data_IF_494779052802
#
_entry.id   IF_494779052802
#
_cell.length_a   1.000
_cell.length_b   1.000
_cell.length_c   1.000
_cell.angle_alpha   90.00
_cell.angle_beta   90.00
_cell.angle_gamma   90.00
#
_symmetry.space_group_name_H-M   'P 1'
#
loop_
_entity.id
_entity.type
_entity.pdbx_description
1 polymer ?
#
# COMPACT_ATOMS: atom_id res chain seq x y z
N UNK A 1 -10.67 -19.50 -7.80
CA UNK A 1 -8.85 -18.25 -7.56
C UNK A 1 -9.36 -17.31 -7.22
N UNK A 2 -8.67 -16.43 -6.17
CA UNK A 2 -8.47 -15.00 -5.92
C UNK A 2 -8.23 -13.92 -6.99
N UNK A 3 -9.10 -12.88 -7.36
CA UNK A 3 -8.37 -11.71 -8.30
C UNK A 3 -8.72 -10.75 -7.60
N UNK A 4 -8.15 -9.55 -7.71
CA UNK A 4 -7.48 -8.55 -7.18
C UNK A 4 -7.69 -7.03 -7.96
N UNK A 5 -7.20 -5.92 -7.26
CA UNK A 5 -6.31 -4.74 -8.14
C UNK A 5 -6.05 -3.93 -7.21
N UNK A 6 -5.10 -3.24 -7.73
CA UNK A 6 -4.35 -1.87 -7.42
C UNK A 6 -5.14 -0.91 -7.31
N UNK A 7 -5.00 -0.44 -6.03
CA UNK A 7 -6.41 0.51 -5.93
C UNK A 7 -5.34 1.74 -4.76
N UNK A 8 -6.06 3.08 -4.45
CA UNK A 8 -5.52 4.07 -3.88
C UNK A 8 -6.43 3.68 -2.14
N UNK A 9 -5.75 3.88 -1.27
CA UNK A 9 -6.34 3.50 0.19
C UNK A 9 -6.55 4.98 0.02
N UNK A 10 -8.33 4.57 -0.20
CA UNK A 10 -9.68 5.31 -0.45
C UNK A 10 -10.87 4.45 -0.22
N UNK A 11 -11.34 4.76 0.27
CA UNK A 11 -13.04 4.13 0.79
C UNK A 11 -13.70 3.67 -0.42
N UNK A 12 -13.58 4.52 -1.57
CA UNK A 12 -14.67 4.60 -2.84
C UNK A 12 -13.52 3.13 -3.01
N UNK A 13 -12.36 2.83 -3.76
CA UNK A 13 -11.65 1.89 -3.95
C UNK A 13 -12.13 0.26 -3.65
N UNK A 14 -12.46 0.69 -2.44
CA UNK A 14 -12.72 -1.03 -1.42
C UNK A 14 -14.34 -1.08 -2.11
N UNK A 15 -15.00 -0.26 -1.84
CA UNK A 15 -16.79 -0.17 -2.64
C UNK A 15 -16.53 -0.61 -4.17
N UNK A 16 -15.42 0.14 -4.97
CA UNK A 16 -15.51 -0.91 -6.12
C UNK A 16 -15.20 -1.82 -6.88
N UNK A 17 -14.08 -2.40 -5.67
CA UNK A 17 -13.83 -3.49 -6.18
C UNK A 17 -14.94 -4.85 -5.33
N UNK A 18 -15.40 -4.34 -4.51
CA UNK A 18 -16.90 -5.23 -3.78
C UNK A 18 -17.64 -4.98 -4.73
N UNK A 19 -18.01 -4.34 -5.28
CA UNK A 19 -19.04 -3.67 -6.49
C UNK A 19 -18.68 -5.13 -8.43
N UNK A 20 -17.47 -5.10 -8.02
CA UNK A 20 -16.81 -6.19 -9.52
C UNK A 20 -16.64 -7.12 -8.85
N UNK A 21 -16.67 -7.76 -7.25
CA UNK A 21 -16.82 -8.86 -7.21
C UNK A 21 -15.25 -9.38 -6.52
N UNK A 22 -14.15 -8.50 -6.56
CA UNK A 22 -13.09 -8.95 -6.11
C UNK A 22 -12.50 -9.27 -4.96
N UNK A 23 -11.83 -10.02 -4.44
CA UNK A 23 -11.62 -10.57 -3.38
C UNK A 23 -11.17 -9.25 -2.26
N UNK A 24 -9.92 -8.53 -3.31
CA UNK A 24 -8.76 -7.93 -2.39
C UNK A 24 -8.41 -6.93 -3.20
N UNK A 25 -7.92 -6.14 -2.47
CA UNK A 25 -6.85 -4.81 -3.16
C UNK A 25 -5.43 -4.49 -2.45
N UNK A 26 -4.66 -3.82 -4.05
CA UNK A 26 -3.16 -4.13 -3.33
C UNK A 26 -2.66 -2.80 -3.24
N UNK A 27 -2.21 -1.96 -2.48
CA UNK A 27 -1.19 -0.44 -1.99
C UNK A 27 0.03 -0.55 -2.76
N UNK A 28 0.41 0.35 -3.71
CA UNK A 28 1.51 0.67 -4.00
C UNK A 28 2.27 2.04 -3.26
N UNK A 29 2.69 1.99 -2.47
CA UNK A 29 3.26 2.80 -1.46
C UNK A 29 4.62 3.56 -2.33
N UNK A 30 4.44 4.47 -3.47
CA UNK A 30 5.42 5.16 -3.85
C UNK A 30 6.51 5.88 -2.89
N UNK A 31 7.60 5.79 -3.83
CA UNK A 31 9.20 6.24 -2.37
C UNK A 31 8.96 7.99 -2.73
N UNK A 32 9.68 8.60 -1.98
CA UNK A 32 9.47 9.91 -1.87
C UNK A 32 10.13 10.48 -3.35
N UNK A 33 9.04 11.39 -4.02
CA UNK A 33 9.67 12.05 -5.35
C UNK A 33 9.55 11.51 -6.59
N UNK A 34 9.13 10.18 -6.47
CA UNK A 34 8.45 9.45 -7.56
C UNK A 34 7.00 9.41 -7.76
N UNK A 35 6.27 10.58 -7.19
CA UNK A 35 4.91 10.81 -7.66
C UNK A 35 4.29 12.12 -7.03
N UNK A 36 3.80 13.22 -7.95
CA UNK A 36 2.92 14.65 -7.86
C UNK A 36 1.62 13.97 -7.65
N UNK A 37 1.18 12.84 -8.12
CA UNK A 37 -0.60 12.98 -8.20
C UNK A 37 -1.28 11.93 -7.33
N UNK A 38 -0.48 11.10 -6.73
CA UNK A 38 -0.91 10.30 -5.82
C UNK A 38 0.01 9.96 -4.64
N UNK A 39 -0.07 10.86 -3.20
CA UNK A 39 0.43 10.92 -2.60
C UNK A 39 0.24 9.35 -1.58
N UNK A 40 1.58 8.53 -1.05
CA UNK A 40 1.61 8.41 0.05
C UNK A 40 3.02 8.16 0.65
N UNK A 41 3.40 9.07 1.85
CA UNK A 41 4.52 9.00 2.55
C UNK A 41 4.02 7.51 2.94
N UNK A 42 4.86 6.71 3.54
CA UNK A 42 4.86 5.21 4.54
C UNK A 42 3.66 5.82 6.22
N UNK A 43 4.31 7.17 6.50
CA UNK A 43 3.55 7.54 7.58
C UNK A 43 2.07 7.79 7.43
N UNK A 44 1.83 8.39 6.38
CA UNK A 44 0.43 8.32 5.86
C UNK A 44 -0.44 7.21 5.95
N UNK A 45 0.26 6.21 5.14
CA UNK A 45 -0.36 5.42 5.11
C UNK A 45 -0.99 3.85 6.25
N UNK A 46 0.75 4.05 6.94
CA UNK A 46 0.52 3.66 8.23
C UNK A 46 -1.03 4.10 9.45
N UNK A 47 -0.90 5.45 9.23
CA UNK A 47 -1.74 6.22 9.95
C UNK A 47 -3.29 6.01 9.66
N UNK A 48 -3.19 4.93 8.76
CA UNK A 48 -4.82 5.22 8.05
C UNK A 48 -5.22 3.31 8.21
N UNK A 49 -4.19 2.62 9.08
CA UNK A 49 -4.46 1.54 9.40
C UNK A 49 -5.61 1.06 9.73
N UNK A 50 -5.99 1.62 10.95
CA UNK A 50 -7.06 1.74 11.81
C UNK A 50 -8.70 1.66 10.50
N UNK A 51 -8.50 2.48 9.51
CA UNK A 51 -9.29 2.91 8.68
C UNK A 51 -9.52 1.69 7.77
N UNK A 52 -8.30 1.59 7.28
CA UNK A 52 -8.32 0.23 6.09
C UNK A 52 -9.19 -0.76 6.78
N UNK A 53 -8.47 -1.35 7.98
CA UNK A 53 -9.33 -1.97 8.76
C UNK A 53 -10.95 -2.24 8.69
N UNK A 54 -11.14 -0.88 9.11
CA UNK A 54 -13.00 -0.67 9.03
C UNK A 54 -13.50 -1.04 7.91
N UNK A 55 -12.68 -0.54 6.46
CA UNK A 55 -13.17 -0.66 4.79
C UNK A 55 -13.20 -1.98 4.69
N UNK A 56 -12.48 -2.87 5.41
CA UNK A 56 -12.04 -4.45 4.91
C UNK A 56 -13.26 -5.15 5.66
N UNK A 57 -13.52 -5.00 6.62
CA UNK A 57 -14.69 -5.25 7.42
C UNK A 57 -16.25 -5.08 6.59
N UNK A 58 -16.70 -3.66 6.28
CA UNK A 58 -17.65 -2.65 5.70
C UNK A 58 -17.85 -3.61 4.55
N UNK A 59 -16.85 -3.65 3.31
CA UNK A 59 -17.10 -4.24 2.27
C UNK A 59 -16.92 -5.83 1.81
N UNK A 60 -16.33 -6.13 2.46
CA UNK A 60 -15.83 -7.72 2.72
C UNK A 60 -14.04 -7.91 1.23
N UNK A 61 -14.20 -7.05 1.63
CA UNK A 61 -12.50 -7.16 0.17
C UNK A 61 -11.17 -7.00 1.29
N UNK A 62 -10.57 -7.54 1.15
CA UNK A 62 -8.84 -7.67 1.99
C UNK A 62 -8.39 -6.95 1.01
N UNK A 63 -6.61 -6.94 2.21
CA UNK A 63 -5.84 -6.32 1.44
C UNK A 63 -5.13 -7.41 1.08
N UNK A 64 -4.39 -7.37 -0.22
CA UNK A 64 -3.90 -8.66 -0.77
C UNK A 64 -2.11 -8.29 -0.74
N UNK A 65 -1.73 -7.24 -0.75
CA UNK A 65 -0.16 -7.05 -0.78
C UNK A 65 -0.71 -5.45 -0.34
N UNK A 66 0.91 -5.09 0.15
CA UNK A 66 1.19 -3.35 0.69
C UNK A 66 3.09 -3.46 -0.14
N UNK A 67 3.03 -3.01 -1.12
CA UNK A 67 4.22 -3.23 -1.95
C UNK A 67 4.48 -1.45 -1.76
N UNK A 68 6.24 -1.32 -1.79
CA UNK A 68 6.76 -0.12 -2.00
C UNK A 68 7.32 0.25 -2.96
N UNK A 69 6.79 0.88 -3.67
CA UNK A 69 7.42 1.28 -5.52
C UNK A 69 8.39 2.35 -5.56
N UNK A 70 9.19 2.40 -6.90
CA UNK A 70 10.18 2.94 -7.25
C UNK A 70 11.15 3.38 -6.03
N UNK A 71 11.56 2.32 -4.96
CA UNK A 71 12.58 2.98 -3.76
C UNK A 71 13.99 2.31 -4.62
N UNK A 72 14.91 3.05 -4.44
CA UNK A 72 16.28 2.52 -4.73
C UNK A 72 16.79 2.23 -3.61
N UNK A 73 16.69 0.95 -2.90
CA UNK A 73 17.78 0.19 -2.38
C UNK A 73 19.13 -0.05 -1.48
N UNK A 74 19.42 -0.01 -2.82
CA UNK A 74 21.36 -0.04 -2.97
C UNK A 74 21.66 1.24 -3.61
N UNK A 75 22.82 1.79 -2.76
CA UNK A 75 23.01 2.99 -3.66
C UNK A 75 24.41 2.41 -4.68
N UNK A 76 24.77 3.42 -5.43
CA UNK A 76 25.80 2.54 -6.64
C UNK A 76 27.13 2.35 -6.02
N UNK A 77 27.60 2.66 -4.83
CA UNK A 77 28.23 1.69 -4.01
C UNK A 77 28.97 1.03 -3.26
N UNK A 78 27.27 0.15 -3.47
CA UNK A 78 26.94 -1.33 -3.43
C UNK A 78 26.35 -1.56 -1.55
N UNK A 79 26.11 -0.07 -0.89
CA UNK A 79 25.77 0.10 0.27
C UNK A 79 24.34 0.29 0.15
N UNK A 80 23.59 -0.20 1.57
CA UNK A 80 21.94 -0.75 1.45
C UNK A 80 21.50 1.37 2.01
N UNK A 81 20.52 1.34 1.14
CA UNK A 81 19.61 2.41 1.62
C UNK A 81 18.68 2.03 2.88
N UNK A 82 18.98 2.54 3.81
CA UNK A 82 18.60 1.98 5.15
C UNK A 82 17.18 2.39 5.19
N UNK A 83 17.06 4.05 5.39
CA UNK A 83 15.37 4.40 5.54
C UNK A 83 14.89 3.85 4.30
N UNK A 84 15.22 2.86 3.90
CA UNK A 84 14.03 2.39 2.16
C UNK A 84 13.83 1.18 2.78
N UNK A 85 14.74 0.46 3.80
CA UNK A 85 14.39 -0.86 4.53
C UNK A 85 13.55 -1.03 5.75
N UNK A 86 13.90 0.39 6.49
CA UNK A 86 12.85 0.78 7.53
C UNK A 86 11.53 1.19 7.00
N UNK A 87 11.79 1.77 5.89
CA UNK A 87 10.29 2.03 5.30
C UNK A 87 9.50 0.77 4.97
N UNK A 88 9.73 -0.04 4.09
CA UNK A 88 9.72 -1.50 3.85
C UNK A 88 9.35 -2.10 4.94
N UNK A 89 10.00 -1.98 5.89
CA UNK A 89 9.85 -3.11 7.33
C UNK A 89 7.97 -2.70 7.70
N UNK A 90 7.91 -1.51 7.88
CA UNK A 90 7.07 -0.80 8.38
C UNK A 90 5.39 -1.02 7.89
N UNK A 91 5.60 -1.03 6.34
CA UNK A 91 4.53 -1.16 5.77
C UNK A 91 4.44 -2.57 5.62
N UNK A 92 5.12 -3.94 6.10
CA UNK A 92 4.82 -5.16 6.46
C UNK A 92 4.38 -5.45 7.28
N UNK A 93 4.80 -4.41 8.60
CA UNK A 93 3.65 -4.56 9.88
C UNK A 93 2.63 -4.38 10.10
N UNK A 94 2.12 -3.39 9.03
CA UNK A 94 1.00 -3.01 9.08
C UNK A 94 -0.29 -3.64 8.39
N UNK A 95 0.33 -4.83 7.48
CA UNK A 95 -0.75 -6.05 7.27
C UNK A 95 -1.29 -6.89 8.18
#
# INVERSE_FOLDING_TARGET
MKLGIIAAPKEEDFRVAADKGLDFVEFCVNAKGQDKSNRSNVDEFCAMTSTIREWIRKYGVAVGSIGRWGAGWIHPDGSVVEEEIAASIRLMETA
#
